data_IF_584375295732
#
_entry.id   IF_584375295732
#
_cell.length_a   1.000
_cell.length_b   1.000
_cell.length_c   1.000
_cell.angle_alpha   90.00
_cell.angle_beta   90.00
_cell.angle_gamma   90.00
#
_symmetry.space_group_name_H-M   'P 1'
#
loop_
_entity.id
_entity.type
_entity.pdbx_description
1 polymer ?
#
# COMPACT_ATOMS: atom_id res chain seq x y z
N UNK A 1 42.01 77.33 -22.50
CA UNK A 1 42.66 76.90 -20.82
C UNK A 1 41.43 76.97 -20.20
N UNK A 2 40.38 75.68 -19.75
CA UNK A 2 39.74 75.53 -18.39
C UNK A 2 37.77 76.61 -19.06
N UNK A 3 37.31 75.87 -19.24
CA UNK A 3 35.66 75.95 -18.62
C UNK A 3 35.33 75.17 -17.79
N UNK A 4 35.32 75.79 -16.87
CA UNK A 4 34.11 75.45 -15.45
C UNK A 4 32.73 75.48 -16.01
N UNK A 5 32.07 74.21 -15.79
CA UNK A 5 30.19 74.09 -16.13
C UNK A 5 29.90 74.40 -14.35
N UNK A 6 28.76 75.19 -14.23
CA UNK A 6 27.77 75.55 -13.05
C UNK A 6 27.02 74.94 -12.88
N UNK A 7 26.60 74.74 -11.75
CA UNK A 7 24.85 74.26 -10.89
C UNK A 7 24.49 73.10 -11.08
N UNK A 8 24.54 72.55 -10.15
CA UNK A 8 23.13 71.61 -9.58
C UNK A 8 22.80 71.88 -8.47
N UNK A 9 21.19 71.69 -8.70
CA UNK A 9 20.12 72.05 -7.81
C UNK A 9 19.81 70.51 -7.40
N UNK A 10 19.72 70.31 -5.93
CA UNK A 10 18.43 69.85 -5.27
C UNK A 10 17.96 68.28 -5.61
N UNK A 11 18.36 67.23 -4.51
CA UNK A 11 17.49 66.20 -4.35
C UNK A 11 17.16 66.11 -3.05
N UNK A 12 15.85 66.39 -2.92
CA UNK A 12 15.24 65.81 -1.34
C UNK A 12 15.12 64.24 -1.62
N UNK A 13 15.56 63.91 -0.58
CA UNK A 13 15.39 62.78 0.02
C UNK A 13 13.79 62.35 0.62
N UNK A 14 13.53 61.57 0.10
CA UNK A 14 12.77 60.78 0.44
C UNK A 14 12.86 59.71 1.33
N UNK A 15 12.09 59.80 2.82
CA UNK A 15 12.65 58.74 3.85
C UNK A 15 10.98 57.74 3.62
N UNK A 16 11.52 56.38 3.24
CA UNK A 16 10.29 55.40 3.77
C UNK A 16 10.78 54.90 4.84
N UNK A 17 9.70 54.23 5.77
CA UNK A 17 9.78 53.72 6.97
C UNK A 17 10.47 52.06 6.26
N UNK A 18 11.14 51.43 6.96
CA UNK A 18 11.05 50.06 6.62
C UNK A 18 10.62 49.21 7.21
N UNK A 19 9.05 48.90 7.17
CA UNK A 19 8.41 48.12 7.66
C UNK A 19 9.03 46.91 7.80
N UNK A 20 9.42 46.20 9.10
CA UNK A 20 10.07 45.28 9.67
C UNK A 20 9.18 44.43 9.22
N UNK A 21 9.16 43.17 8.15
CA UNK A 21 8.31 42.14 8.44
C UNK A 21 8.59 41.46 9.13
N UNK A 22 7.63 40.46 9.65
CA UNK A 22 7.73 39.49 10.78
C UNK A 22 8.34 38.22 10.56
N UNK A 23 9.88 37.67 11.26
CA UNK A 23 10.23 36.94 10.69
C UNK A 23 9.40 35.59 11.01
N UNK A 24 9.53 34.57 9.60
CA UNK A 24 8.38 33.95 9.62
C UNK A 24 8.57 32.46 10.80
N UNK A 25 7.23 33.04 11.29
CA UNK A 25 6.79 31.82 12.09
C UNK A 25 7.13 30.49 12.04
N UNK A 26 7.91 29.61 12.50
CA UNK A 26 8.36 28.71 12.61
C UNK A 26 7.20 27.52 12.47
N UNK A 27 7.28 26.71 11.85
CA UNK A 27 6.02 26.25 11.17
C UNK A 27 6.14 24.58 12.33
N UNK A 28 5.47 24.81 13.10
CA UNK A 28 5.64 23.89 14.14
C UNK A 28 5.01 22.90 13.42
N UNK A 29 5.72 21.12 13.35
CA UNK A 29 4.95 20.76 12.64
C UNK A 29 3.55 20.45 12.06
N UNK A 30 3.66 20.63 10.70
CA UNK A 30 2.98 21.08 9.85
C UNK A 30 1.48 20.57 10.02
N UNK A 31 0.54 21.65 10.37
CA UNK A 31 -1.02 20.99 10.62
C UNK A 31 -1.48 20.04 8.94
N UNK A 32 -1.87 18.95 9.65
CA UNK A 32 -2.13 17.76 8.56
C UNK A 32 -3.27 18.22 7.26
N UNK A 33 -3.61 19.60 7.60
CA UNK A 33 -4.95 20.32 7.10
C UNK A 33 -4.23 20.81 5.43
N UNK A 34 -2.75 21.28 5.85
CA UNK A 34 -2.30 21.99 4.52
C UNK A 34 -2.07 21.21 3.69
N UNK A 35 -2.00 19.63 4.10
CA UNK A 35 -1.70 18.77 3.22
C UNK A 35 -2.80 17.76 2.03
N UNK A 36 -3.93 18.10 2.68
CA UNK A 36 -5.08 17.71 2.09
C UNK A 36 -5.35 18.26 0.81
N UNK A 37 -5.67 17.19 -0.12
CA UNK A 37 -5.72 17.57 -1.58
C UNK A 37 -7.16 17.10 -2.02
N UNK A 38 -7.86 17.93 -2.36
CA UNK A 38 -9.23 18.10 -3.55
C UNK A 38 -9.33 18.38 -4.66
N UNK A 39 -9.23 17.55 -5.82
CA UNK A 39 -9.40 17.99 -7.27
C UNK A 39 -7.68 18.47 -7.64
N UNK A 40 -7.95 19.64 -8.03
CA UNK A 40 -6.68 20.71 -8.43
C UNK A 40 -6.09 21.41 -6.47
N UNK A 41 -7.01 21.30 -5.64
CA UNK A 41 -6.46 21.90 -4.58
C UNK A 41 -5.66 21.45 -3.71
N UNK A 42 -4.58 22.06 -2.94
CA UNK A 42 -3.86 21.25 -1.60
C UNK A 42 -3.63 22.69 -1.04
N UNK A 43 -4.28 22.07 0.67
CA UNK A 43 -5.07 23.03 1.74
C UNK A 43 -5.46 23.94 1.75
N UNK A 44 -6.07 24.67 2.68
CA UNK A 44 -7.01 25.37 2.62
C UNK A 44 -8.30 25.17 2.39
N UNK A 45 -8.88 23.65 2.44
CA UNK A 45 -10.09 22.80 2.04
C UNK A 45 -11.11 23.08 3.17
N UNK A 46 -12.17 23.38 3.39
CA UNK A 46 -13.37 23.18 3.65
C UNK A 46 -13.09 21.35 4.22
N UNK A 47 -12.89 21.07 5.71
CA UNK A 47 -13.25 19.86 6.17
C UNK A 47 -14.18 19.11 6.62
N UNK A 48 -14.89 18.30 6.47
CA UNK A 48 -16.03 17.63 7.09
C UNK A 48 -15.69 16.61 8.34
N UNK A 49 -16.77 17.06 9.09
CA UNK A 49 -16.27 17.10 10.97
C UNK A 49 -15.75 15.59 10.66
N UNK A 50 -16.35 14.26 10.27
CA UNK A 50 -15.94 12.98 10.63
C UNK A 50 -14.88 12.99 10.20
N UNK A 51 -13.80 13.68 9.22
CA UNK A 51 -12.49 13.33 8.53
C UNK A 51 -11.64 13.77 9.36
N UNK A 52 -11.73 14.49 10.45
CA UNK A 52 -10.54 15.18 11.73
C UNK A 52 -11.21 13.99 12.77
N UNK A 53 -12.17 13.51 12.95
CA UNK A 53 -11.96 12.16 13.76
C UNK A 53 -11.55 10.63 13.17
N UNK A 54 -11.84 10.43 12.04
CA UNK A 54 -10.58 9.52 11.27
C UNK A 54 -9.47 10.15 10.97
N UNK A 55 -9.15 11.01 10.83
CA UNK A 55 -7.49 11.33 11.02
C UNK A 55 -6.55 11.08 12.49
N UNK A 56 -7.29 11.67 13.27
CA UNK A 56 -6.97 11.43 14.42
C UNK A 56 -7.19 10.25 15.08
N UNK A 57 -7.94 8.81 14.36
CA UNK A 57 -7.77 7.65 14.69
C UNK A 57 -6.71 6.94 14.31
N UNK A 58 -6.25 7.34 12.93
CA UNK A 58 -5.46 6.64 12.15
C UNK A 58 -4.12 7.61 12.55
N UNK A 59 -4.14 8.53 12.81
CA UNK A 59 -2.58 8.83 13.26
C UNK A 59 -2.30 8.38 14.80
N UNK A 60 -3.02 8.06 15.38
CA UNK A 60 -3.19 7.48 16.93
C UNK A 60 -2.37 5.75 16.84
N UNK A 61 -3.20 5.41 16.04
CA UNK A 61 -2.58 4.07 15.52
C UNK A 61 -1.21 4.23 15.06
N UNK A 62 -1.53 4.48 13.60
CA UNK A 62 0.15 4.35 12.59
C UNK A 62 1.32 5.33 13.96
N UNK A 63 1.29 6.24 14.51
CA UNK A 63 2.06 6.87 15.62
C UNK A 63 2.13 6.02 17.11
N UNK A 64 1.41 4.62 17.45
CA UNK A 64 1.76 4.27 18.79
C UNK A 64 3.16 3.32 18.44
N UNK A 65 4.10 3.02 19.02
CA UNK A 65 5.46 2.71 19.91
C UNK A 65 5.25 1.38 18.91
N UNK A 66 3.87 0.30 19.23
CA UNK A 66 4.07 -1.18 18.74
C UNK A 66 3.22 -1.56 17.19
N UNK A 67 3.15 -0.08 17.07
CA UNK A 67 2.18 -0.04 14.99
C UNK A 67 3.60 -0.68 14.46
N UNK A 68 2.95 -2.05 13.36
CA UNK A 68 3.77 -2.95 13.03
C UNK A 68 4.79 -2.26 11.83
N UNK A 69 3.64 -1.26 10.88
CA UNK A 69 4.54 -0.86 9.98
C UNK A 69 5.16 0.55 10.72
N UNK A 70 6.74 0.55 10.65
CA UNK A 70 7.73 1.67 11.00
C UNK A 70 7.71 2.73 9.65
N UNK A 71 7.41 2.15 8.29
CA UNK A 71 7.74 3.09 7.03
C UNK A 71 6.22 3.84 7.50
N UNK A 72 5.07 3.54 7.63
CA UNK A 72 4.07 4.24 7.80
C UNK A 72 4.17 5.62 9.01
N UNK A 73 4.91 4.89 10.25
CA UNK A 73 5.44 5.96 11.22
C UNK A 73 6.01 6.73 11.07
N UNK A 74 7.20 6.63 10.23
CA UNK A 74 8.22 7.26 9.50
C UNK A 74 7.71 8.60 8.54
N UNK A 75 7.35 7.88 8.09
CA UNK A 75 6.28 9.48 6.80
C UNK A 75 5.67 9.97 7.23
N UNK A 76 4.52 9.62 8.41
CA UNK A 76 3.40 10.45 9.08
C UNK A 76 4.40 11.23 10.30
N UNK A 77 5.17 11.16 10.70
CA UNK A 77 6.30 11.75 11.72
C UNK A 77 7.01 13.12 10.91
N UNK A 78 7.43 12.43 9.44
CA UNK A 78 8.33 13.54 8.77
C UNK A 78 7.49 14.10 7.71
N UNK A 79 5.77 14.07 7.91
CA UNK A 79 4.85 14.64 7.28
C UNK A 79 4.99 14.36 5.70
N UNK A 80 5.50 13.41 5.38
CA UNK A 80 5.77 12.75 4.01
C UNK A 80 4.07 11.57 3.42
N UNK A 81 3.31 12.26 4.15
CA UNK A 81 1.80 11.82 4.11
C UNK A 81 0.76 13.52 3.44
N UNK A 82 0.13 13.24 2.28
CA UNK A 82 -0.92 13.74 1.84
C UNK A 82 -2.06 12.96 1.97
N UNK A 83 -2.95 13.55 2.54
CA UNK A 83 -4.56 12.93 2.62
C UNK A 83 -5.48 13.81 1.46
N UNK A 84 -6.57 12.75 1.54
CA UNK A 84 -8.06 13.22 0.94
C UNK A 84 -8.96 12.62 1.48
N UNK A 85 -10.02 13.16 0.59
CA UNK A 85 -11.72 12.23 1.20
C UNK A 85 -12.40 12.51 0.47
N UNK A 86 -13.49 11.51 0.58
CA UNK A 86 -14.75 10.85 -0.27
C UNK A 86 -16.19 11.04 0.59
N UNK A 87 -17.00 12.19 0.10
CA UNK A 87 -18.33 11.78 0.80
C UNK A 87 -18.78 10.95 0.45
N UNK A 88 -19.41 10.17 1.51
CA UNK A 88 -20.19 8.56 1.00
C UNK A 88 -19.72 8.34 0.18
N UNK A 89 -19.69 7.67 -0.86
CA UNK A 89 -19.01 6.93 -1.97
C UNK A 89 -18.97 7.49 -3.30
N UNK A 90 -19.23 8.96 -3.77
CA UNK A 90 -18.86 9.71 -4.49
C UNK A 90 -17.60 9.88 -4.71
N UNK A 91 -17.09 8.90 -5.86
CA UNK A 91 -15.53 9.01 -6.44
C UNK A 91 -15.36 10.13 -7.79
N UNK A 92 -16.56 11.45 -7.90
CA UNK A 92 -16.32 12.39 -8.72
C UNK A 92 -14.99 12.59 -9.11
N UNK A 93 -14.74 13.53 -7.38
CA UNK A 93 -13.77 14.14 -7.22
C UNK A 93 -12.41 13.52 -7.07
N UNK A 94 -12.26 12.49 -7.20
CA UNK A 94 -11.01 11.49 -6.66
C UNK A 94 -9.99 10.92 -8.39
N UNK A 95 -10.21 11.09 -9.70
CA UNK A 95 -9.98 11.03 -10.68
C UNK A 95 -8.81 12.42 -10.43
N UNK A 96 -9.25 13.57 -9.92
CA UNK A 96 -8.65 14.88 -10.44
C UNK A 96 -7.81 15.28 -9.34
N UNK A 97 -8.03 14.37 -7.57
CA UNK A 97 -7.15 14.44 -6.45
C UNK A 97 -5.96 13.74 -6.80
N UNK A 98 -6.13 12.26 -7.59
CA UNK A 98 -5.06 11.28 -7.69
C UNK A 98 -4.22 12.05 -9.01
N UNK A 99 -4.55 12.87 -9.71
CA UNK A 99 -3.75 13.04 -10.38
C UNK A 99 -2.96 14.77 -10.25
N UNK A 100 -3.01 15.31 -9.03
CA UNK A 100 -3.09 16.01 -8.38
C UNK A 100 -1.64 15.84 -7.64
N UNK A 101 -1.93 14.48 -6.89
CA UNK A 101 -1.15 13.59 -6.04
C UNK A 101 0.39 13.22 -7.11
N UNK A 102 -0.36 12.97 -8.34
CA UNK A 102 0.84 11.87 -9.40
C UNK A 102 1.84 13.14 -9.57
N UNK A 103 1.22 14.41 -10.22
CA UNK A 103 2.10 15.28 -10.04
C UNK A 103 2.94 16.52 -9.15
N UNK A 104 2.27 16.73 -7.86
CA UNK A 104 3.64 15.82 -6.65
C UNK A 104 4.32 15.47 -6.48
N UNK A 105 3.70 13.93 -6.76
CA UNK A 105 4.94 12.62 -6.04
C UNK A 105 5.98 12.96 -7.40
N UNK A 106 5.68 13.53 -9.02
CA UNK A 106 7.04 13.71 -9.60
C UNK A 106 8.02 14.70 -9.42
N UNK A 107 7.63 15.64 -8.27
CA UNK A 107 8.92 16.53 -7.87
C UNK A 107 9.40 16.13 -7.00
N UNK A 108 10.66 16.36 -6.58
CA UNK A 108 11.88 15.92 -6.15
C UNK A 108 11.67 15.82 -4.62
N UNK A 109 10.73 17.02 -4.24
CA UNK A 109 10.54 17.14 -3.10
C UNK A 109 9.52 16.23 -2.12
N UNK A 110 8.75 15.79 -2.96
CA UNK A 110 7.29 15.07 -2.54
C UNK A 110 7.60 13.19 -3.30
N UNK A 111 8.62 13.34 -3.51
CA UNK A 111 8.58 11.82 -4.58
C UNK A 111 8.29 10.34 -3.86
N UNK A 112 8.74 10.69 -2.46
CA UNK A 112 8.14 9.33 -0.69
C UNK A 112 7.68 9.68 -0.31
N UNK A 113 6.23 10.70 -1.14
CA UNK A 113 5.28 11.09 -0.17
C UNK A 113 4.49 9.86 -0.74
N UNK A 114 3.13 9.43 0.61
CA UNK A 114 2.34 8.79 0.25
C UNK A 114 0.96 9.97 -0.06
N UNK A 115 -0.46 9.14 -0.10
CA UNK A 115 -1.68 9.50 -0.27
C UNK A 115 -2.46 8.79 0.66
N UNK A 116 -2.90 9.19 1.87
CA UNK A 116 -4.20 8.70 2.41
C UNK A 116 -5.76 8.86 2.25
N UNK A 117 -6.46 8.04 1.42
CA UNK A 117 -7.71 8.83 1.10
C UNK A 117 -8.54 8.13 2.13
N UNK A 118 -9.62 8.92 2.86
CA UNK A 118 -10.75 8.56 3.67
C UNK A 118 -11.83 8.55 3.08
N UNK A 119 -13.03 7.73 3.61
CA UNK A 119 -14.23 7.23 3.10
C UNK A 119 -14.92 7.58 3.54
N UNK A 120 -15.85 8.28 3.98
CA UNK A 120 -16.83 8.87 4.93
C UNK A 120 -17.86 7.58 5.75
N UNK A 121 -17.62 7.64 6.96
CA UNK A 121 -18.00 6.37 7.90
C UNK A 121 -19.14 6.07 7.85
N UNK A 122 -19.84 4.33 7.56
CA UNK A 122 -20.97 4.64 6.89
C UNK A 122 -21.65 4.11 8.31
N UNK A 123 -23.02 4.80 8.61
CA UNK A 123 -23.73 4.81 9.78
C UNK A 123 -23.45 3.15 10.61
N UNK A 124 -23.49 2.53 9.52
CA UNK A 124 -23.40 0.96 10.16
C UNK A 124 -22.31 0.45 9.08
N UNK A 125 -21.31 -0.09 10.15
CA UNK A 125 -20.36 -0.93 9.03
C UNK A 125 -20.67 -1.89 8.02
N UNK A 126 -19.74 -1.83 6.51
CA UNK A 126 -20.01 -2.13 5.39
C UNK A 126 -19.78 -4.11 5.93
N UNK A 127 -19.76 -4.52 5.42
CA UNK A 127 -19.21 -6.55 5.38
C UNK A 127 -17.88 -5.94 4.75
N UNK A 128 -17.01 -7.44 4.94
CA UNK A 128 -16.02 -7.23 4.46
C UNK A 128 -16.10 -7.56 2.91
N UNK A 129 -17.08 -8.03 2.67
CA UNK A 129 -16.98 -8.35 0.84
C UNK A 129 -17.53 -6.73 0.38
N UNK A 130 -18.85 -6.25 1.12
CA UNK A 130 -18.76 -4.97 0.67
C UNK A 130 -17.34 -4.02 0.38
N UNK A 131 -16.89 -4.13 1.20
CA UNK A 131 -15.84 -2.94 1.71
C UNK A 131 -14.37 -3.87 0.29
N UNK A 132 -14.04 -4.50 0.00
CA UNK A 132 -13.76 -5.82 -0.83
C UNK A 132 -14.07 -5.11 -2.59
N UNK A 133 -15.34 -5.35 -2.69
CA UNK A 133 -15.60 -4.38 -4.25
C UNK A 133 -15.95 -2.63 -4.09
N UNK A 134 -16.17 -1.97 -3.01
CA UNK A 134 -15.70 -0.86 -2.98
C UNK A 134 -14.17 -0.48 -3.27
N UNK A 135 -13.60 -1.54 -2.47
CA UNK A 135 -11.87 -0.89 -2.95
C UNK A 135 -11.34 -1.49 -4.50
N UNK A 136 -12.06 -2.37 -4.90
CA UNK A 136 -11.57 -2.86 -6.34
C UNK A 136 -12.59 -2.31 -7.08
N UNK A 137 -13.44 -1.73 -6.90
CA UNK A 137 -14.68 -1.25 -7.91
C UNK A 137 -13.64 0.41 -8.10
N UNK A 138 -13.53 0.93 -6.87
CA UNK A 138 -12.58 2.03 -6.70
C UNK A 138 -11.14 2.49 -7.77
N UNK A 139 -10.39 1.38 -7.55
CA UNK A 139 -9.00 1.09 -8.91
C UNK A 139 -9.40 0.88 -9.82
N UNK A 140 -10.83 0.06 -10.32
CA UNK A 140 -11.22 0.20 -11.68
C UNK A 140 -11.61 1.35 -12.10
N UNK A 141 -12.49 2.11 -10.98
CA UNK A 141 -12.71 3.67 -11.84
C UNK A 141 -11.86 4.39 -12.14
N UNK A 142 -10.99 4.63 -11.49
CA UNK A 142 -8.96 5.45 -11.68
C UNK A 142 -8.58 4.65 -12.96
N UNK A 143 -8.87 3.17 -12.71
CA UNK A 143 -7.72 2.79 -14.04
C UNK A 143 -8.88 3.22 -15.72
N UNK A 144 -9.92 3.26 -15.45
CA UNK A 144 -11.15 3.42 -16.39
C UNK A 144 -11.28 4.80 -17.64
N UNK A 145 -10.06 5.60 -15.97
CA UNK A 145 -10.77 6.95 -16.55
C UNK A 145 -9.58 7.57 -16.20
N UNK A 146 -7.78 6.78 -16.11
CA UNK A 146 -6.33 7.45 -16.24
C UNK A 146 -6.42 7.43 -17.50
N UNK A 147 -5.72 9.47 -17.60
CA UNK A 147 -5.35 9.97 -18.95
C UNK A 147 -3.80 9.71 -19.00
N UNK A 148 -3.25 8.63 -18.68
CA UNK A 148 -1.88 8.02 -18.66
C UNK A 148 -1.85 7.04 -20.08
N UNK A 149 -1.59 7.50 -21.81
CA UNK A 149 -1.85 7.07 -22.47
C UNK A 149 -0.57 5.17 -22.64
N UNK A 150 -0.14 5.20 -21.63
CA UNK A 150 0.58 3.81 -21.20
C UNK A 150 -0.15 3.10 -20.38
N UNK A 151 -1.46 3.65 -19.96
CA UNK A 151 -2.06 2.86 -18.95
C UNK A 151 -2.63 1.35 -19.79
N UNK A 152 -2.75 1.39 -20.82
CA UNK A 152 -3.24 0.05 -21.27
C UNK A 152 -2.45 -0.86 -21.86
N UNK A 153 -1.17 -0.06 -21.90
CA UNK A 153 0.23 -1.47 -22.07
C UNK A 153 1.07 -1.77 -21.04
N UNK A 154 0.44 -1.41 -19.86
CA UNK A 154 0.88 -2.04 -19.10
C UNK A 154 1.04 -3.69 -18.70
N UNK A 155 2.03 -4.23 -17.83
CA UNK A 155 1.80 -6.20 -17.56
C UNK A 155 0.54 -6.60 -17.07
N UNK A 156 0.45 -7.53 -17.28
CA UNK A 156 -1.14 -8.08 -16.93
C UNK A 156 -1.01 -8.15 -15.15
N UNK A 157 -1.80 -8.12 -14.39
CA UNK A 157 -2.18 -8.18 -12.72
C UNK A 157 -1.32 -9.53 -12.48
N UNK A 158 -1.51 -10.79 -13.75
CA UNK A 158 -1.17 -12.43 -13.13
C UNK A 158 0.44 -12.08 -13.49
N UNK A 159 1.44 -10.62 -13.81
CA UNK A 159 2.58 -10.87 -13.96
C UNK A 159 3.65 -10.12 -12.79
N UNK A 160 4.66 -10.45 -11.85
CA UNK A 160 5.12 -9.96 -10.98
C UNK A 160 5.44 -8.79 -10.77
N UNK A 161 5.68 -8.47 -11.94
CA UNK A 161 5.83 -6.88 -12.08
C UNK A 161 5.00 -5.98 -11.72
N UNK A 162 3.95 -6.48 -11.76
CA UNK A 162 2.61 -5.44 -11.90
C UNK A 162 2.56 -4.71 -10.86
N UNK A 163 1.59 -3.70 -10.73
CA UNK A 163 1.36 -2.82 -9.87
C UNK A 163 0.02 -1.99 -10.66
N UNK A 164 -0.44 -1.56 -9.34
CA UNK A 164 -1.69 -0.49 -9.52
C UNK A 164 -1.06 1.08 -10.15
N UNK A 165 -1.46 1.52 -11.32
CA UNK A 165 -0.56 2.85 -12.39
C UNK A 165 -1.70 3.71 -12.46
N UNK A 166 -1.59 5.34 -12.40
CA UNK A 166 -3.05 6.23 -12.17
C UNK A 166 -2.40 7.20 -12.81
N UNK A 167 -2.18 8.37 -13.49
CA UNK A 167 -0.75 8.90 -14.10
C UNK A 167 0.10 8.88 -14.48
N UNK A 168 0.55 7.83 -14.81
CA UNK A 168 1.87 7.54 -15.18
C UNK A 168 2.85 7.17 -14.09
N UNK A 169 2.03 7.04 -12.77
CA UNK A 169 2.63 5.99 -11.43
C UNK A 169 2.14 5.44 -10.94
N UNK A 170 3.23 4.29 -10.91
CA UNK A 170 2.76 3.11 -10.64
C UNK A 170 3.14 3.27 -9.16
N UNK A 171 2.28 2.37 -7.98
CA UNK A 171 1.95 2.47 -6.78
C UNK A 171 1.97 1.25 -6.16
N UNK A 172 2.16 1.33 -4.96
CA UNK A 172 1.63 0.05 -4.08
C UNK A 172 -0.20 0.70 -3.39
N UNK A 173 -1.38 -0.60 -3.11
CA UNK A 173 -2.15 0.35 -2.84
C UNK A 173 -2.73 -0.29 -1.37
N UNK A 174 -2.77 -0.04 -0.39
CA UNK A 174 -3.20 -0.66 0.94
C UNK A 174 -5.02 -0.38 1.21
N UNK A 175 -5.69 -1.46 1.41
CA UNK A 175 -6.81 -1.07 1.92
C UNK A 175 -6.77 -1.25 4.14
N UNK A 176 -7.06 -0.09 4.30
CA UNK A 176 -7.95 -0.67 5.67
C UNK A 176 -9.44 -0.57 5.91
N UNK A 177 -9.91 -1.01 6.84
CA UNK A 177 -11.38 -0.79 7.09
C UNK A 177 -11.54 -1.54 8.17
N UNK A 178 -13.17 -0.65 8.83
CA UNK A 178 -13.52 -1.51 10.02
C UNK A 178 -13.81 -3.27 10.25
N UNK A 179 -14.01 -3.68 8.86
CA UNK A 179 -14.00 -5.12 8.87
C UNK A 179 -13.09 -6.05 9.11
N UNK A 180 -12.06 -5.50 9.11
CA UNK A 180 -10.74 -6.21 9.53
C UNK A 180 -11.03 -6.17 11.19
N UNK A 181 -11.42 -7.01 11.72
CA UNK A 181 -11.38 -7.74 13.03
C UNK A 181 -10.52 -8.79 13.33
N UNK A 182 -9.87 -9.26 12.99
CA UNK A 182 -8.53 -10.26 13.10
C UNK A 182 -6.77 -9.77 12.73
N UNK A 183 -7.05 -8.38 12.12
CA UNK A 183 -5.67 -7.80 11.36
C UNK A 183 -6.02 -6.08 11.66
N UNK A 184 -5.94 -6.08 13.35
CA UNK A 184 -6.17 -5.01 13.78
C UNK A 184 -5.07 -3.74 12.81
N UNK A 185 -3.68 -4.51 12.23
CA UNK A 185 -3.00 -3.67 11.26
C UNK A 185 -3.52 -2.84 10.40
N UNK A 186 -4.59 -3.61 9.71
CA UNK A 186 -5.62 -3.04 8.60
C UNK A 186 -6.96 -2.45 8.72
N UNK A 187 -6.72 -2.42 9.68
CA UNK A 187 -8.34 -1.45 11.07
C UNK A 187 -7.93 0.19 11.74
N UNK A 188 -7.61 1.08 10.48
CA UNK A 188 -7.51 2.65 10.84
C UNK A 188 -8.24 3.50 11.04
N UNK A 189 -9.65 3.41 11.41
CA UNK A 189 -10.77 3.83 11.43
C UNK A 189 -12.36 3.63 11.64
N UNK A 190 -13.42 4.26 11.35
CA UNK A 190 -14.33 3.88 11.18
C UNK A 190 -15.20 4.07 9.74
N UNK A 191 -14.32 3.99 9.12
CA UNK A 191 -14.19 4.28 7.60
C UNK A 191 -13.62 3.45 6.91
N UNK A 192 -13.26 3.05 5.32
CA UNK A 192 -12.49 2.81 4.91
C UNK A 192 -11.35 3.72 4.46
N UNK A 193 -10.07 3.30 4.71
CA UNK A 193 -8.82 4.07 4.45
C UNK A 193 -8.02 3.49 3.17
N UNK A 194 -7.86 4.24 1.96
CA UNK A 194 -7.19 3.29 0.82
C UNK A 194 -5.47 4.38 1.10
N UNK A 195 -4.09 3.50 1.11
CA UNK A 195 -2.84 4.16 1.27
C UNK A 195 -2.56 3.54 -0.02
N UNK A 196 -2.44 4.89 -1.11
CA UNK A 196 -1.38 4.68 -2.24
C UNK A 196 0.32 5.31 -2.33
N UNK A 197 0.74 4.25 -2.44
CA UNK A 197 2.50 4.31 -2.30
C UNK A 197 3.48 4.42 -3.00
N UNK A 198 3.94 5.30 -3.83
CA UNK A 198 4.73 5.28 -5.04
C UNK A 198 5.68 4.54 -4.58
N UNK A 199 6.41 3.61 -6.15
CA UNK A 199 7.33 2.94 -5.03
C UNK A 199 8.63 3.51 -4.77
N UNK A 200 8.41 4.52 -4.73
CA UNK A 200 10.04 5.42 -4.35
C UNK A 200 10.04 5.18 -2.84
N UNK A 201 8.94 5.31 -2.30
CA UNK A 201 9.05 5.19 -0.70
C UNK A 201 9.61 4.01 -0.50
N UNK A 202 9.98 2.90 -1.37
CA UNK A 202 9.96 1.75 -1.14
C UNK A 202 12.35 1.30 -0.90
N UNK A 203 12.48 2.92 -1.49
CA UNK A 203 13.98 2.84 -1.54
C UNK A 203 14.14 3.66 -0.74
N UNK A 204 15.74 3.03 0.05
CA UNK A 204 16.76 3.55 0.85
C UNK A 204 17.03 4.61 -0.24
N UNK A 205 17.16 6.32 0.30
CA UNK A 205 17.82 7.10 0.51
C UNK A 205 19.83 7.30 0.05
N UNK A 206 20.21 6.74 1.24
CA UNK A 206 21.33 6.18 1.01
C UNK A 206 22.02 5.27 0.24
N UNK A 207 21.71 4.38 0.38
CA UNK A 207 21.87 3.38 -0.13
C UNK A 207 21.22 3.05 -1.93
N UNK A 208 20.45 3.68 -2.05
CA UNK A 208 20.01 3.48 -3.48
C UNK A 208 19.36 2.40 -3.43
N UNK A 209 19.22 1.71 -2.17
CA UNK A 209 18.63 -0.22 -1.99
C UNK A 209 17.24 -0.13 -1.96
N UNK A 210 16.16 -1.23 -2.60
CA UNK A 210 15.13 -1.57 -2.31
C UNK A 210 15.24 -2.07 -0.75
N UNK A 211 14.20 -1.36 0.09
CA UNK A 211 14.03 -1.58 1.41
C UNK A 211 14.10 -3.59 1.68
N UNK A 212 15.46 -3.54 2.18
CA UNK A 212 15.70 -4.86 2.42
C UNK A 212 14.93 -6.05 3.17
N UNK A 213 15.35 -7.31 2.72
CA UNK A 213 14.14 -8.26 3.13
C UNK A 213 14.08 -8.24 5.02
N UNK A 214 14.91 -8.19 5.49
CA UNK A 214 15.55 -7.59 7.06
C UNK A 214 14.19 -6.89 7.47
N UNK A 215 13.72 -5.69 6.68
CA UNK A 215 13.55 -5.00 7.58
C UNK A 215 11.82 -5.20 7.17
N UNK A 216 11.28 -6.17 5.96
CA UNK A 216 9.63 -6.55 5.72
C UNK A 216 9.98 -7.74 6.81
N UNK A 217 10.73 -8.15 7.58
CA UNK A 217 10.64 -9.32 8.20
C UNK A 217 10.54 -8.77 9.73
N UNK A 218 11.37 -7.67 10.38
CA UNK A 218 10.98 -7.06 11.26
C UNK A 218 9.28 -6.20 11.24
N UNK A 219 8.84 -6.11 10.01
CA UNK A 219 7.46 -5.69 10.48
C UNK A 219 6.47 -6.72 10.38
N UNK A 220 7.04 -8.09 9.69
CA UNK A 220 6.05 -9.26 10.63
C UNK A 220 6.31 -9.79 11.70
N UNK A 221 7.27 -9.87 12.18
CA UNK A 221 7.05 -9.94 13.83
C UNK A 221 6.53 -9.21 14.84
N UNK A 222 6.51 -7.37 13.89
CA UNK A 222 5.40 -7.04 14.79
C UNK A 222 4.13 -6.92 14.86
N UNK A 223 3.50 -7.41 13.52
CA UNK A 223 2.32 -8.21 12.61
C UNK A 223 1.90 -9.13 13.61
N UNK A 224 2.76 -10.13 14.27
CA UNK A 224 2.21 -11.33 15.04
C UNK A 224 2.13 -10.68 16.49
N UNK A 225 2.30 -9.86 16.90
CA UNK A 225 2.42 -9.09 18.41
C UNK A 225 0.80 -7.89 18.43
N UNK A 226 0.52 -7.41 17.22
CA UNK A 226 -0.31 -6.47 17.02
C UNK A 226 -1.82 -6.90 16.39
N UNK A 227 -1.73 -7.98 15.70
CA UNK A 227 -2.54 -8.48 14.85
C UNK A 227 -3.29 -9.58 15.67
N UNK A 228 -4.49 -10.22 15.58
CA UNK A 228 -4.60 -11.33 16.40
C UNK A 228 -4.83 -12.71 15.50
N UNK A 229 -4.00 -12.79 13.70
CA UNK A 229 -4.17 -13.63 13.21
C UNK A 229 -2.40 -13.15 12.53
N UNK A 230 -2.00 -14.54 12.44
CA UNK A 230 -0.60 -14.66 11.70
C UNK A 230 -0.60 -13.54 10.57
N UNK A 231 0.87 -13.29 9.97
CA UNK A 231 1.14 -12.88 8.51
C UNK A 231 0.49 -13.47 7.50
N UNK A 232 -0.04 -12.63 6.54
CA UNK A 232 -1.07 -12.97 5.58
C UNK A 232 -0.28 -14.25 4.83
N UNK A 233 -0.41 -15.39 4.28
CA UNK A 233 0.39 -15.85 3.23
C UNK A 233 0.82 -15.16 2.04
N UNK A 234 -0.09 -14.23 1.52
CA UNK A 234 0.18 -13.68 0.55
C UNK A 234 1.09 -12.51 0.31
N UNK A 235 1.55 -12.13 1.67
CA UNK A 235 2.48 -10.94 2.14
C UNK A 235 4.01 -11.73 1.41
N UNK A 236 4.49 -10.80 0.10
CA UNK A 236 5.44 -11.43 -0.52
C UNK A 236 6.59 -10.10 -0.40
N UNK A 237 7.78 -10.26 -1.44
CA UNK A 237 8.06 -9.29 -1.78
C UNK A 237 7.99 -8.85 -3.49
N UNK A 238 8.39 -7.70 -3.90
CA UNK A 238 7.76 -7.28 -5.61
C UNK A 238 8.90 -8.07 -6.16
N UNK A 239 8.53 -8.29 -7.27
CA UNK A 239 9.66 -9.36 -8.35
C UNK A 239 10.09 -10.53 -8.07
N UNK A 240 9.80 -10.54 -6.82
CA UNK A 240 10.28 -12.47 -6.69
C UNK A 240 9.13 -13.09 -7.09
N UNK A 241 9.51 -13.92 -7.67
CA UNK A 241 8.90 -15.45 -8.36
C UNK A 241 7.93 -15.73 -8.16
N UNK A 242 6.37 -15.48 -8.73
CA UNK A 242 5.21 -15.81 -8.54
C UNK A 242 4.47 -15.22 -7.38
N UNK A 243 5.43 -13.67 -6.93
CA UNK A 243 4.26 -12.82 -5.99
C UNK A 243 3.82 -11.91 -6.82
N UNK A 244 2.49 -12.02 -6.51
CA UNK A 244 1.44 -11.03 -7.36
C UNK A 244 1.17 -9.94 -6.01
N UNK A 245 1.79 -8.91 -6.82
CA UNK A 245 1.52 -7.10 -5.52
C UNK A 245 -0.06 -7.21 -5.50
N UNK A 246 -0.83 -7.45 -6.37
CA UNK A 246 -2.54 -7.19 -6.42
C UNK A 246 -2.56 -8.42 -4.99
N UNK A 247 -2.20 -8.74 -4.46
CA UNK A 247 -2.91 -9.99 -3.55
C UNK A 247 -2.38 -9.54 -2.08
N UNK A 248 -1.79 -8.54 -2.40
CA UNK A 248 -1.55 -7.95 -1.08
C UNK A 248 -2.33 -6.20 -0.47
N UNK A 249 -3.11 -6.03 -1.36
CA UNK A 249 -3.72 -4.73 -1.77
C UNK A 249 -5.03 -4.84 -0.88
N UNK A 250 -5.92 -5.84 -1.03
CA UNK A 250 -7.15 -6.23 -0.04
C UNK A 250 -6.70 -7.51 0.72
N UNK A 251 -6.04 -7.70 1.70
CA UNK A 251 -6.24 -9.09 2.89
C UNK A 251 -7.21 -9.56 2.79
N UNK A 252 -7.57 -11.23 2.92
CA UNK A 252 -8.26 -11.79 3.47
C UNK A 252 -8.32 -11.91 5.27
N UNK A 253 -9.42 -11.44 6.31
CA UNK A 253 -9.03 -11.40 7.74
C UNK A 253 -8.53 -12.38 8.42
N UNK A 254 -9.47 -13.50 7.37
CA UNK A 254 -9.42 -14.83 7.84
C UNK A 254 -7.83 -15.64 7.34
N UNK A 255 -6.95 -15.27 7.12
CA UNK A 255 -5.90 -15.40 6.85
C UNK A 255 -5.53 -16.38 5.83
N UNK A 256 -6.92 -16.76 4.71
CA UNK A 256 -6.82 -17.65 3.79
C UNK A 256 -5.86 -17.10 2.55
N UNK A 257 -5.49 -17.51 2.09
CA UNK A 257 -4.22 -17.37 0.53
C UNK A 257 -5.68 -16.72 -0.93
N UNK A 258 -4.93 -15.40 -1.53
CA UNK A 258 -5.94 -14.60 -2.24
C UNK A 258 -5.96 -16.04 -3.73
N UNK A 259 -7.46 -15.98 -4.20
CA UNK A 259 -7.83 -17.13 -4.97
C UNK A 259 -6.43 -16.45 -6.74
N UNK A 260 -6.20 -17.32 -7.73
CA UNK A 260 -5.57 -16.89 -8.41
C UNK A 260 -5.76 -15.99 -9.51
N UNK A 261 -7.10 -14.90 -9.37
CA UNK A 261 -7.43 -14.14 -10.15
C UNK A 261 -7.48 -12.74 -9.68
N UNK A 262 -7.17 -12.10 -10.42
CA UNK A 262 -7.09 -10.48 -9.69
C UNK A 262 -8.72 -10.22 -9.93
N UNK A 263 -9.28 -9.65 -9.05
CA UNK A 263 -10.66 -8.80 -9.29
C UNK A 263 -10.54 -7.75 -10.37
N UNK A 264 -8.98 -7.18 -10.90
CA UNK A 264 -8.80 -6.21 -11.63
C UNK A 264 -8.97 -6.49 -13.25
N UNK A 265 -9.65 -5.47 -13.77
CA UNK A 265 -9.78 -5.76 -15.24
C UNK A 265 -9.09 -4.97 -16.18
N UNK A 266 -8.39 -4.93 -17.19
CA UNK A 266 -7.44 -4.14 -18.11
C UNK A 266 -9.01 -3.71 -19.14
N UNK A 267 -8.65 -2.45 -19.20
CA UNK A 267 -9.99 -2.00 -20.27
C UNK A 267 -10.46 -2.64 -21.13
N UNK A 268 -9.38 -2.83 -22.33
CA UNK A 268 -9.64 -3.87 -23.37
C UNK A 268 -10.25 -4.98 -23.62
N UNK A 269 -10.16 -6.02 -21.99
CA UNK A 269 -10.65 -7.08 -21.67
C UNK A 269 -12.08 -6.44 -21.23
N UNK A 270 -12.22 -5.69 -20.68
CA UNK A 270 -13.75 -5.29 -20.74
C UNK A 270 -14.32 -4.96 -21.31
N UNK A 271 -13.96 -4.05 -22.78
CA UNK A 271 -14.86 -3.99 -23.50
C UNK A 271 -15.23 -4.83 -24.53
N UNK A 272 -14.45 -6.20 -24.34
CA UNK A 272 -14.59 -6.93 -24.97
C UNK A 272 -15.56 -8.18 -24.06
N UNK A 273 -15.51 -8.27 -23.05
CA UNK A 273 -16.86 -8.54 -21.73
C UNK A 273 -17.72 -7.92 -21.64
N UNK A 274 -17.83 -6.24 -22.10
CA UNK A 274 -18.96 -6.13 -22.28
C UNK A 274 -19.53 -6.05 -23.46
N UNK A 275 -19.04 -6.36 -24.54
CA UNK A 275 -19.66 -6.49 -26.08
C UNK A 275 -20.39 -7.49 -25.74
N UNK A 276 -19.17 -8.97 -25.18
CA UNK A 276 -19.67 -10.15 -25.34
C UNK A 276 -20.89 -10.37 -24.28
N UNK A 277 -21.14 -9.78 -23.23
CA UNK A 277 -22.68 -9.19 -22.66
C UNK A 277 -23.55 -8.44 -22.73
N UNK A 278 -23.70 -7.52 -23.60
CA UNK A 278 -24.40 -7.39 -24.40
C UNK A 278 -24.77 -7.68 -25.53
N UNK A 279 -24.51 -9.22 -26.36
CA UNK A 279 -24.62 -9.85 -27.33
C UNK A 279 -25.19 -11.50 -26.85
N UNK A 280 -25.46 -11.50 -25.78
CA UNK A 280 -25.97 -12.60 -25.30
C UNK A 280 -27.51 -12.75 -25.57
N UNK A 281 -28.20 -13.35 -26.92
CA UNK A 281 -29.54 -13.00 -26.93
C UNK A 281 -30.30 -13.61 -25.64
N UNK A 282 -31.48 -12.62 -25.03
CA UNK A 282 -32.50 -13.27 -24.56
C UNK A 282 -33.49 -14.23 -25.09
N UNK A 283 -32.95 -15.60 -25.06
CA UNK A 283 -34.17 -16.34 -25.79
C UNK A 283 -33.87 -17.97 -25.92
N UNK A 284 -34.15 -18.82 -24.52
CA UNK A 284 -34.51 -19.95 -24.50
C UNK A 284 -35.72 -20.44 -23.01
N UNK A 285 -36.99 -20.18 -23.62
CA UNK A 285 -37.68 -20.62 -22.79
C UNK A 285 -37.87 -22.47 -23.28
N UNK A 286 -37.50 -23.22 -22.61
CA UNK A 286 -37.39 -24.97 -22.85
C UNK A 286 -39.13 -24.94 -23.48
N UNK A 287 -39.48 -25.82 -24.44
CA UNK A 287 -40.67 -26.37 -25.18
C UNK A 287 -41.77 -27.09 -23.68
N UNK A 288 -42.94 -26.91 -23.91
CA UNK A 288 -43.68 -27.24 -23.16
C UNK A 288 -44.41 -28.64 -24.06
N UNK A 289 -43.63 -29.92 -23.44
CA UNK A 289 -44.22 -31.02 -23.99
C UNK A 289 -46.29 -31.23 -23.85
N UNK A 290 -46.64 -31.38 -24.92
CA UNK A 290 -48.46 -31.72 -24.66
C UNK A 290 -48.23 -32.98 -25.13
N UNK A 291 -48.57 -33.68 -24.08
CA UNK A 291 -48.67 -35.42 -24.45
C UNK A 291 -49.87 -35.55 -23.72
N UNK A 292 -50.92 -36.20 -24.96
CA UNK A 292 -52.08 -36.50 -24.69
C UNK A 292 -52.66 -38.31 -23.79
N UNK A 293 -53.78 -38.66 -23.01
CA UNK A 293 -53.79 -39.37 -21.90
C UNK A 293 -54.00 -40.47 -22.64
N UNK A 294 -53.66 -41.89 -21.52
CA UNK A 294 -54.29 -43.30 -21.68
C UNK A 294 -53.66 -44.65 -21.05
N UNK A 295 -54.13 -45.12 -20.60
CA UNK A 295 -53.67 -45.47 -18.83
C UNK A 295 -53.26 -46.62 -18.69
N UNK A 296 -52.43 -46.46 -17.19
CA UNK A 296 -52.13 -47.21 -16.22
C UNK A 296 -52.31 -49.00 -16.24
N UNK A 297 -51.84 -49.64 -16.13
CA UNK A 297 -51.70 -50.99 -15.13
C UNK A 297 -50.83 -51.09 -14.46
N UNK A 298 -51.42 -51.69 -13.22
CA UNK A 298 -50.69 -51.97 -11.84
C UNK A 298 -49.50 -53.56 -12.28
N UNK A 299 -48.34 -53.42 -11.25
CA UNK A 299 -48.04 -54.08 -10.05
C UNK A 299 -47.84 -55.36 -10.63
N UNK A 300 -46.00 -56.28 -9.25
CA UNK A 300 -45.99 -55.71 -8.55
C UNK A 300 -44.00 -56.47 -8.18
N UNK A 301 -43.18 -56.26 -8.30
CA UNK A 301 -42.18 -57.06 -7.24
C UNK A 301 -42.09 -58.07 -7.10
N UNK A 302 -40.86 -59.12 -6.96
CA UNK A 302 -39.89 -58.70 -5.52
C UNK A 302 -38.33 -59.18 -5.82
N UNK A 303 -37.34 -58.29 -5.08
CA UNK A 303 -36.14 -59.17 -4.63
C UNK A 303 -35.64 -60.27 -4.77
N UNK A 304 -34.01 -60.22 -5.30
CA UNK A 304 -33.09 -60.27 -3.90
C UNK A 304 -31.16 -60.09 -4.72
N UNK A 305 -30.86 -60.26 -3.56
CA UNK A 305 -29.62 -61.23 -3.03
C UNK A 305 -28.27 -60.77 -3.57
N UNK A 306 -27.20 -60.54 -2.99
CA UNK A 306 -25.66 -59.85 -3.23
C UNK A 306 -24.94 -61.47 -3.35
N UNK A 307 -23.61 -61.24 -4.42
CA UNK A 307 -22.77 -62.03 -4.58
C UNK A 307 -21.26 -61.30 -4.92
N UNK A 308 -20.17 -62.35 -4.17
CA UNK A 308 -18.95 -61.18 -3.83
C UNK A 308 -17.76 -62.07 -4.95
N UNK A 309 -16.47 -61.42 -5.16
CA UNK A 309 -15.16 -61.84 -5.11
C UNK A 309 -14.95 -62.49 -6.23
N UNK A 310 -14.00 -62.17 -7.42
CA UNK A 310 -12.84 -62.63 -7.40
C UNK A 310 -11.37 -61.87 -8.51
N UNK A 311 -11.00 -60.84 -8.04
CA UNK A 311 -9.28 -61.60 -8.40
C UNK A 311 -8.90 -62.47 -9.70
N UNK A 312 -7.82 -61.25 -10.08
CA UNK A 312 -6.84 -61.75 -10.79
C UNK A 312 -5.92 -60.20 -11.61
N UNK A 313 -4.98 -59.63 -11.36
CA UNK A 313 -3.78 -60.08 -11.58
C UNK A 313 -3.02 -59.85 -13.24
N UNK A 314 -1.90 -59.25 -13.34
CA UNK A 314 -0.71 -59.39 -14.28
C UNK A 314 -0.75 -58.64 -15.41
N UNK A 315 0.22 -57.92 -15.27
CA UNK A 315 0.31 -57.02 -16.46
C UNK A 315 1.56 -55.72 -16.42
N UNK A 316 3.09 -55.86 -16.22
CA UNK A 316 3.90 -55.51 -16.18
C UNK A 316 4.63 -54.54 -17.11
N UNK A 317 5.68 -53.55 -16.37
CA UNK A 317 6.35 -52.68 -17.68
C UNK A 317 5.85 -51.40 -18.21
N UNK A 318 6.30 -50.35 -18.09
CA UNK A 318 7.81 -49.76 -17.50
C UNK A 318 8.09 -48.06 -18.92
N UNK A 319 8.34 -47.17 -18.40
CA UNK A 319 8.96 -46.48 -19.25
C UNK A 319 9.12 -45.01 -18.58
N UNK A 320 10.41 -44.73 -18.08
CA UNK A 320 11.02 -43.71 -18.76
C UNK A 320 10.90 -42.25 -18.08
N UNK A 321 11.68 -41.85 -17.46
CA UNK A 321 12.03 -40.62 -16.47
C UNK A 321 12.95 -40.03 -17.84
N UNK A 322 12.62 -38.36 -17.82
CA UNK A 322 13.47 -37.78 -18.70
C UNK A 322 13.67 -36.70 -17.78
N UNK A 323 14.94 -36.88 -17.59
CA UNK A 323 15.88 -35.69 -16.56
C UNK A 323 16.56 -34.45 -17.89
N UNK A 324 16.28 -33.65 -17.85
CA UNK A 324 17.01 -32.55 -18.57
C UNK A 324 17.81 -31.41 -17.57
N UNK A 325 18.88 -32.14 -18.20
CA UNK A 325 20.12 -30.72 -17.86
C UNK A 325 20.38 -29.59 -17.93
N UNK A 326 20.38 -28.91 -17.19
CA UNK A 326 20.56 -27.06 -17.03
C UNK A 326 21.80 -26.73 -17.09
N UNK A 327 22.63 -26.70 -18.21
CA UNK A 327 24.36 -25.63 -17.96
C UNK A 327 24.04 -24.45 -17.75
N UNK A 328 25.05 -24.51 -15.83
CA UNK A 328 25.17 -22.63 -15.86
C UNK A 328 26.30 -22.65 -16.35
N UNK A 329 26.45 -21.49 -17.26
CA UNK A 329 27.78 -21.01 -17.48
C UNK A 329 28.63 -20.17 -16.30
N UNK A 330 29.40 -20.70 -15.85
CA UNK A 330 30.53 -20.02 -14.58
C UNK A 330 31.48 -18.51 -15.17
N UNK A 331 30.94 -17.94 -15.16
CA UNK A 331 32.15 -16.86 -14.95
C UNK A 331 32.59 -16.52 -14.01
N UNK A 332 34.18 -16.76 -14.20
CA UNK A 332 35.22 -16.67 -13.29
C UNK A 332 35.05 -15.84 -12.58
N UNK A 333 35.38 -15.67 -11.03
CA UNK A 333 35.94 -14.98 -10.18
C UNK A 333 37.18 -15.20 -10.21
N UNK A 334 37.97 -13.76 -10.73
CA UNK A 334 39.26 -13.83 -10.06
C UNK A 334 39.95 -13.03 -8.81
N UNK A 335 40.25 -13.86 -7.86
CA UNK A 335 41.19 -13.68 -6.80
C UNK A 335 42.34 -13.90 -6.86
N UNK A 336 42.73 -12.33 -6.60
CA UNK A 336 44.27 -11.45 -5.99
C UNK A 336 44.23 -11.40 -4.59
N UNK A 337 44.51 -12.19 -4.06
CA UNK A 337 45.03 -11.77 -2.44
C UNK A 337 46.40 -10.88 -2.55
N UNK A 338 46.26 -9.82 -1.52
CA UNK A 338 47.37 -9.38 -0.81
C UNK A 338 47.08 -9.28 0.27
N UNK A 339 48.20 -9.80 1.40
CA UNK A 339 48.08 -10.01 2.40
C UNK A 339 49.56 -9.15 3.20
N UNK A 340 49.57 -8.69 3.56
CA UNK A 340 50.88 -7.85 4.89
C UNK A 340 50.51 -7.10 5.99
N UNK A 341 51.08 -7.34 7.04
CA UNK A 341 50.63 -7.40 8.55
C UNK A 341 51.10 -5.71 9.03
N UNK A 342 50.32 -5.09 10.22
CA UNK A 342 50.48 -4.04 10.62
C UNK A 342 50.30 -4.43 12.39
N UNK A 343 52.02 -4.76 12.82
CA UNK A 343 52.04 -4.82 14.10
C UNK A 343 51.50 -4.14 15.37
N UNK A 344 51.24 -4.44 16.50
CA UNK A 344 50.81 -3.69 17.78
C UNK A 344 51.91 -3.75 18.51
N UNK A 345 52.22 -2.35 19.21
CA UNK A 345 52.81 -2.89 20.30
C UNK A 345 51.55 -2.09 21.74
N UNK A 346 51.54 -3.17 22.54
CA UNK A 346 51.37 -2.58 24.03
C UNK A 346 52.37 -1.64 24.47
N UNK A 347 51.60 -0.56 25.13
CA UNK A 347 52.37 0.86 26.29
C UNK A 347 51.88 0.82 27.29
N UNK A 348 52.06 0.10 28.28
CA UNK A 348 51.17 0.25 29.67
C UNK A 348 51.82 1.37 29.90
N UNK A 349 51.27 2.58 30.81
CA UNK A 349 51.31 3.23 32.15
C UNK A 349 50.26 3.26 32.82
N UNK A 350 50.10 3.10 34.21
CA UNK A 350 49.39 3.64 35.11
C UNK A 350 50.00 4.51 36.09
N UNK A 351 48.86 5.14 36.38
CA UNK A 351 48.48 6.04 37.41
C UNK A 351 47.27 6.52 37.66
N UNK A 352 46.52 5.80 38.61
CA UNK A 352 46.75 5.98 40.12
C UNK A 352 45.90 7.57 40.55
N UNK A 353 44.58 7.28 41.04
CA UNK A 353 44.26 8.94 41.77
C UNK A 353 42.74 8.79 41.73
N UNK A 354 41.78 7.98 41.96
CA UNK A 354 40.87 7.95 43.65
C UNK A 354 40.15 9.18 43.25
N UNK A 355 39.02 9.51 43.46
CA UNK A 355 37.94 9.71 44.40
C UNK A 355 36.70 9.68 44.02
N UNK A 356 36.12 9.17 44.60
CA UNK A 356 34.15 9.40 44.73
C UNK A 356 33.99 9.87 46.16
N UNK A 357 33.08 10.72 45.91
CA UNK A 357 31.89 9.75 46.57
C UNK A 357 30.57 10.00 45.79
N UNK A 358 29.29 9.48 46.20
CA UNK A 358 28.33 8.89 45.72
C UNK A 358 27.43 9.82 46.59
N UNK A 359 25.73 9.61 47.01
CA UNK A 359 25.09 10.67 46.74
C UNK A 359 24.36 11.45 47.97
N UNK A 360 23.66 12.22 47.84
CA UNK A 360 22.82 12.90 48.81
C UNK A 360 21.44 13.07 48.76
N UNK A 361 20.88 11.37 49.48
CA UNK A 361 19.21 11.96 49.92
C UNK A 361 18.38 13.15 50.59
N UNK A 362 17.71 13.62 50.21
CA UNK A 362 16.97 14.36 51.11
C UNK A 362 15.56 13.84 51.50
N UNK A 363 14.89 12.98 52.51
CA UNK A 363 13.51 13.24 52.92
C UNK A 363 12.88 14.84 53.28
N UNK A 364 11.41 14.04 53.38
CA UNK A 364 10.46 15.06 54.11
C UNK A 364 10.04 16.08 53.97
N UNK A 365 8.90 16.55 53.67
CA UNK A 365 7.93 16.44 54.72
C UNK A 365 6.31 16.72 54.05
N UNK A 366 5.74 16.52 55.16
CA UNK A 366 4.57 16.74 54.77
C UNK A 366 3.53 17.69 55.12
N UNK A 367 2.08 18.13 55.01
CA UNK A 367 1.04 19.42 55.36
C UNK A 367 0.53 20.37 54.32
N UNK A 368 -0.63 20.30 53.84
CA UNK A 368 -1.46 20.18 54.45
C UNK A 368 -2.80 19.60 53.55
#
# INVERSE_FOLDING_TARGET
MQLDPPDTLGSTRFTDPIESSPAPKRVTASDWRSRVILGDQVGGIELPDWLETSYKTLRTQVMHPEYPCFFGTIAERRCEMFYSFVNGKDNATLPATMLTFTRLASQPEFRRNNIAIFYEPDATPLTHTEYHDLFWGTLQHLHNVDPDPEADHQVPPSHEDWEFGYGGLQMFVVCACPSFSQRHSRNLGPGMVLLFQPRAVFVDTITNKVIGRQAREQVRERLRKWDAVGPHPDLGFYGDPGNLEWKQYFLEDANIAAADQCPFLKRMRRVTEDATALSVPADTQPPTPMLGKIPVHLKPHPTEGPSISHVAHVGHAGHLSRQMHAEAGHGRLIEQGDASPREMPSGHSQHSGSHAPAPSRNDGEHLE
#
